data_IF_633424907933
#
_entry.id   IF_633424907933
#
_cell.length_a   1.000
_cell.length_b   1.000
_cell.length_c   1.000
_cell.angle_alpha   90.00
_cell.angle_beta   90.00
_cell.angle_gamma   90.00
#
_symmetry.space_group_name_H-M   'P 1'
#
loop_
_entity.id
_entity.type
_entity.pdbx_description
1 polymer ?
#
# COMPACT_ATOMS: atom_id res chain seq x y z
N UNK A 1 -21.13 -33.02 -0.85
CA UNK A 1 -20.51 -33.98 0.21
C UNK A 1 -20.79 -33.41 1.92
N UNK A 2 -21.62 -32.50 2.42
CA UNK A 2 -22.56 -32.33 3.29
C UNK A 2 -23.65 -33.57 3.97
N UNK A 3 -23.68 -34.33 2.84
CA UNK A 3 -24.57 -35.35 3.30
C UNK A 3 -24.23 -36.75 3.37
N UNK A 4 -22.68 -37.18 3.58
CA UNK A 4 -22.15 -38.56 3.97
C UNK A 4 -21.53 -38.02 5.30
N UNK A 5 -21.09 -36.83 5.63
CA UNK A 5 -19.75 -36.39 6.37
C UNK A 5 -20.89 -35.77 7.91
N UNK A 6 -20.71 -36.24 8.72
CA UNK A 6 -21.27 -36.26 10.40
C UNK A 6 -21.16 -34.50 10.53
N UNK A 7 -22.10 -33.85 11.47
CA UNK A 7 -22.21 -32.59 12.53
C UNK A 7 -20.58 -32.12 12.81
N UNK A 8 -19.73 -32.88 13.15
CA UNK A 8 -18.16 -32.53 13.46
C UNK A 8 -17.56 -31.85 11.92
N UNK A 9 -18.12 -32.01 10.54
CA UNK A 9 -17.51 -31.17 9.50
C UNK A 9 -18.22 -29.90 9.36
N UNK A 10 -19.34 -29.82 9.89
CA UNK A 10 -19.79 -28.43 10.43
C UNK A 10 -18.89 -27.73 10.69
N UNK A 11 -18.63 -27.65 12.05
CA UNK A 11 -17.82 -26.87 12.75
C UNK A 11 -16.47 -27.00 12.21
N UNK A 12 -15.79 -28.01 11.52
CA UNK A 12 -14.93 -27.47 10.87
C UNK A 12 -14.90 -26.49 10.02
N UNK A 13 -16.01 -26.36 9.03
CA UNK A 13 -16.14 -25.24 7.65
C UNK A 13 -16.54 -23.82 8.93
N UNK A 14 -17.47 -23.76 9.66
CA UNK A 14 -17.29 -23.30 10.66
C UNK A 14 -15.99 -21.91 11.08
N UNK A 15 -15.19 -23.24 11.77
CA UNK A 15 -13.63 -22.44 12.04
C UNK A 15 -13.06 -22.22 10.61
N UNK A 16 -13.23 -23.11 9.68
CA UNK A 16 -12.23 -22.51 8.08
C UNK A 16 -12.90 -21.36 7.73
N UNK A 17 -13.98 -21.28 8.10
CA UNK A 17 -14.53 -19.95 6.94
C UNK A 17 -14.44 -18.40 7.67
N UNK A 18 -14.36 -18.72 9.04
CA UNK A 18 -14.26 -17.83 10.19
C UNK A 18 -12.58 -17.71 10.23
N UNK A 19 -12.13 -18.11 10.46
CA UNK A 19 -10.32 -18.21 10.28
C UNK A 19 -9.81 -17.41 8.80
N UNK A 20 -9.86 -18.60 8.08
CA UNK A 20 -10.48 -17.73 6.47
C UNK A 20 -10.12 -16.29 6.07
N UNK A 21 -11.70 -16.06 6.22
CA UNK A 21 -11.57 -14.68 6.33
C UNK A 21 -11.06 -13.58 6.80
N UNK A 22 -10.73 -13.95 8.26
CA UNK A 22 -9.88 -12.83 8.79
C UNK A 22 -8.55 -13.09 8.45
N UNK A 23 -8.17 -13.95 7.80
CA UNK A 23 -6.59 -13.95 6.98
C UNK A 23 -6.79 -14.01 5.41
N UNK A 24 -7.84 -13.81 4.82
CA UNK A 24 -8.12 -13.23 3.95
C UNK A 24 -8.10 -11.43 3.89
N UNK A 25 -8.95 -11.30 5.00
CA UNK A 25 -9.04 -9.39 5.01
C UNK A 25 -7.84 -8.92 5.70
N UNK A 26 -7.11 -9.64 6.16
CA UNK A 26 -5.83 -8.99 6.70
C UNK A 26 -4.71 -8.70 5.90
N UNK A 27 -4.72 -9.90 5.02
CA UNK A 27 -4.15 -10.09 3.83
C UNK A 27 -4.13 -8.79 2.59
N UNK A 28 -5.63 -8.78 2.40
CA UNK A 28 -5.84 -8.16 1.94
C UNK A 28 -5.28 -6.12 2.17
N UNK A 29 -5.93 -6.16 3.95
CA UNK A 29 -5.09 -4.58 4.18
C UNK A 29 -3.90 -4.31 3.83
N UNK A 30 -3.21 -5.50 4.44
CA UNK A 30 -1.62 -5.60 3.98
C UNK A 30 -1.01 -4.83 3.17
N UNK A 31 -1.64 -5.59 1.29
CA UNK A 31 -1.29 -5.04 0.09
C UNK A 31 -1.90 -4.11 0.11
N UNK A 32 -3.28 -3.82 0.41
CA UNK A 32 -3.77 -2.38 -0.16
C UNK A 32 -2.95 -1.04 0.90
N UNK A 33 -2.60 -1.23 2.09
CA UNK A 33 -1.47 -0.64 2.85
C UNK A 33 -0.25 -0.40 2.23
N UNK A 34 0.32 -1.50 2.09
CA UNK A 34 1.60 -1.67 1.00
C UNK A 34 1.44 -0.76 -0.25
N UNK A 35 0.35 -1.25 -1.09
CA UNK A 35 0.57 -0.59 -2.46
C UNK A 35 0.16 0.88 -2.23
N UNK A 36 -0.45 1.37 -1.38
CA UNK A 36 -1.18 3.19 -0.87
C UNK A 36 0.30 3.68 -0.78
N UNK A 37 1.09 2.49 0.31
CA UNK A 37 2.57 3.20 0.71
C UNK A 37 3.11 3.61 -0.28
N UNK A 38 3.99 2.52 -1.04
CA UNK A 38 4.82 2.43 -2.44
C UNK A 38 4.42 3.64 -3.29
N UNK A 39 2.64 4.17 -3.65
CA UNK A 39 2.56 5.45 -4.43
C UNK A 39 2.85 6.79 -3.38
N UNK A 40 2.69 6.67 -2.28
CA UNK A 40 2.92 8.00 -1.89
C UNK A 40 4.14 8.28 -1.97
N UNK A 41 5.23 7.40 -1.43
CA UNK A 41 6.60 7.25 -0.92
C UNK A 41 6.90 8.34 -2.45
N UNK A 42 6.52 6.99 -3.42
CA UNK A 42 7.20 7.47 -4.25
C UNK A 42 6.67 9.21 -5.31
N UNK A 43 5.56 9.30 -4.92
CA UNK A 43 5.15 10.77 -5.02
C UNK A 43 5.81 12.02 -4.28
N UNK A 44 6.29 11.49 -2.85
CA UNK A 44 6.72 12.37 -2.15
C UNK A 44 7.85 12.53 -2.66
N UNK A 45 9.17 11.64 -2.62
CA UNK A 45 10.82 12.08 -3.33
C UNK A 45 10.15 12.86 -4.66
N UNK A 46 9.40 12.65 -5.20
CA UNK A 46 9.75 13.47 -6.68
C UNK A 46 9.27 14.75 -6.73
N UNK A 47 8.16 14.79 -5.48
CA UNK A 47 7.90 16.62 -5.20
C UNK A 47 9.57 17.09 -5.02
N UNK A 48 9.91 16.82 -3.92
CA UNK A 48 11.19 16.85 -2.99
C UNK A 48 12.54 17.11 -4.05
N UNK A 49 12.71 16.35 -5.20
CA UNK A 49 13.71 16.44 -5.85
C UNK A 49 13.12 17.56 -7.01
N UNK A 50 11.82 17.55 -7.79
CA UNK A 50 11.67 18.81 -8.28
C UNK A 50 11.62 20.21 -7.79
N UNK A 51 11.33 20.23 -6.52
CA UNK A 51 11.64 21.27 -5.37
C UNK A 51 13.28 21.84 -5.77
N UNK A 52 13.86 21.22 -5.03
CA UNK A 52 15.12 21.18 -5.37
C UNK A 52 15.87 21.78 -6.63
N UNK A 53 15.47 21.32 -8.00
CA UNK A 53 16.11 21.77 -9.13
C UNK A 53 15.78 22.77 -9.66
N UNK A 54 14.37 23.19 -9.16
CA UNK A 54 13.49 24.33 -9.29
C UNK A 54 14.29 25.49 -8.37
N UNK A 55 14.52 25.18 -7.17
CA UNK A 55 15.35 26.28 -6.71
C UNK A 55 16.82 26.31 -6.95
N UNK A 56 17.42 25.56 -7.64
CA UNK A 56 18.77 25.78 -8.25
C UNK A 56 18.62 26.48 -9.54
N UNK A 57 17.55 26.35 -10.18
CA UNK A 57 17.51 26.64 -11.64
C UNK A 57 17.21 28.17 -11.02
N UNK A 58 16.39 28.36 -10.33
CA UNK A 58 16.17 30.08 -10.04
C UNK A 58 17.27 30.56 -9.35
N UNK A 59 18.28 29.90 -8.35
CA UNK A 59 19.44 30.65 -8.14
C UNK A 59 20.26 31.00 -8.75
N UNK A 60 20.83 30.37 -10.32
CA UNK A 60 21.44 30.29 -11.27
C UNK A 60 21.08 31.73 -11.84
N UNK A 61 19.74 31.46 -12.26
CA UNK A 61 19.34 32.77 -13.14
C UNK A 61 19.11 33.99 -12.26
N UNK A 62 19.08 34.06 -11.02
CA UNK A 62 18.98 35.64 -9.93
C UNK A 62 20.64 35.86 -10.12
N UNK A 63 21.87 34.73 -10.25
CA UNK A 63 23.14 35.10 -10.46
C UNK A 63 23.70 35.60 -11.47
N UNK A 64 23.03 35.29 -12.76
CA UNK A 64 23.28 35.99 -14.17
C UNK A 64 22.22 37.43 -13.88
N UNK A 65 21.71 37.50 -13.23
CA UNK A 65 21.21 38.95 -13.31
C UNK A 65 21.89 39.73 -12.31
N UNK A 66 22.29 38.96 -11.80
CA UNK A 66 23.25 40.29 -10.50
C UNK A 66 25.08 40.35 -11.18
N UNK A 67 25.36 40.21 -12.21
CA UNK A 67 26.15 40.32 -13.15
C UNK A 67 26.22 41.26 -14.15
#
# INVERSE_FOLDING_TARGET
>A
TLRASGKIYMFFFVLVIFLGSFYLVNLILAVVTMAYEEQNQATTDEIEAKEKKFQEALQMLRTEQEV
#
